data_IF_377861745706
#
_entry.id   IF_377861745706
#
_cell.length_a   1.000
_cell.length_b   1.000
_cell.length_c   1.000
_cell.angle_alpha   90.00
_cell.angle_beta   90.00
_cell.angle_gamma   90.00
#
_symmetry.space_group_name_H-M   'P 1'
#
loop_
_entity.id
_entity.type
_entity.pdbx_description
1 polymer ?
#
# COMPACT_ATOMS: atom_id res chain seq x y z
N UNK A 1 9.89 -4.19 -26.96
CA UNK A 1 9.42 -5.34 -26.95
C UNK A 1 9.86 -6.96 -27.19
N UNK A 2 9.30 -7.26 -26.07
CA UNK A 2 9.20 -9.11 -25.84
C UNK A 2 8.38 -9.81 -27.24
N UNK A 3 9.87 -10.59 -27.64
CA UNK A 3 9.03 -11.22 -28.73
C UNK A 3 8.89 -12.36 -28.22
N UNK A 4 7.29 -12.77 -28.39
CA UNK A 4 6.75 -13.88 -27.71
C UNK A 4 7.46 -15.33 -28.36
N UNK A 5 8.34 -16.04 -27.77
CA UNK A 5 9.00 -16.97 -28.10
C UNK A 5 7.86 -18.41 -28.42
N UNK A 6 8.00 -18.99 -29.87
CA UNK A 6 6.46 -20.33 -29.97
C UNK A 6 7.21 -21.18 -29.55
N UNK A 7 6.51 -21.92 -28.72
CA UNK A 7 6.44 -22.80 -28.08
C UNK A 7 6.62 -24.10 -29.63
N UNK A 8 7.71 -25.44 -29.12
CA UNK A 8 7.68 -26.02 -29.51
C UNK A 8 6.65 -26.93 -30.12
N UNK A 9 6.21 -27.82 -31.43
CA UNK A 9 5.97 -28.25 -31.91
C UNK A 9 4.38 -29.11 -30.96
N UNK A 10 3.24 -28.49 -31.16
CA UNK A 10 2.53 -29.55 -31.11
C UNK A 10 0.44 -28.85 -31.40
N UNK A 11 -0.19 -29.21 -31.98
CA UNK A 11 -0.92 -28.45 -32.61
C UNK A 11 -1.87 -27.69 -32.09
N UNK A 12 -2.39 -26.61 -32.07
CA UNK A 12 -3.33 -26.19 -32.17
C UNK A 12 -4.04 -25.28 -31.04
N UNK A 13 -3.08 -24.85 -30.63
CA UNK A 13 -4.03 -22.85 -30.28
C UNK A 13 -3.83 -21.93 -30.86
N UNK A 14 -4.23 -21.37 -31.81
CA UNK A 14 -4.08 -20.09 -32.95
C UNK A 14 -4.26 -19.27 -32.00
N UNK A 15 -3.22 -18.55 -31.74
CA UNK A 15 -3.02 -17.24 -30.37
C UNK A 15 -3.57 -16.10 -31.54
N UNK A 16 -4.14 -14.73 -31.22
CA UNK A 16 -4.10 -13.52 -32.10
C UNK A 16 -3.56 -12.83 -30.73
N UNK A 17 -2.63 -12.14 -31.03
CA UNK A 17 -2.31 -11.38 -30.24
C UNK A 17 -2.87 -9.88 -30.74
N UNK A 18 -3.52 -9.21 -29.65
CA UNK A 18 -4.13 -7.83 -29.28
C UNK A 18 -3.78 -7.32 -28.41
N UNK A 19 -3.46 -5.92 -28.45
CA UNK A 19 -3.27 -5.06 -27.41
C UNK A 19 -4.54 -4.18 -27.06
N UNK A 20 -5.13 -3.98 -25.93
CA UNK A 20 -5.86 -3.76 -25.27
C UNK A 20 -5.56 -2.25 -24.70
N UNK A 21 -5.57 -1.12 -24.60
CA UNK A 21 -5.46 0.02 -24.43
C UNK A 21 -6.50 0.92 -23.70
N UNK A 22 -7.22 0.12 -22.63
CA UNK A 22 -8.56 1.32 -22.13
C UNK A 22 -8.57 1.74 -21.20
N UNK A 23 -8.51 3.84 -21.48
CA UNK A 23 -8.58 4.65 -20.48
C UNK A 23 -9.94 4.80 -19.74
N UNK A 24 -9.46 4.64 -18.16
CA UNK A 24 -11.23 4.88 -17.76
C UNK A 24 -11.21 5.36 -16.42
N UNK A 25 -11.80 6.21 -15.88
CA UNK A 25 -11.85 6.41 -14.26
C UNK A 25 -13.00 5.80 -13.63
N UNK A 26 -12.69 5.72 -12.28
CA UNK A 26 -13.56 5.23 -10.91
C UNK A 26 -13.63 6.28 -10.08
N UNK A 27 -14.79 6.10 -9.13
CA UNK A 27 -14.21 6.54 -7.65
C UNK A 27 -13.65 5.82 -6.81
N UNK A 28 -13.05 6.02 -6.03
CA UNK A 28 -12.60 5.66 -4.58
C UNK A 28 -13.46 5.36 -3.16
N UNK A 29 -14.57 6.45 -3.47
CA UNK A 29 -15.21 6.86 -2.76
C UNK A 29 -15.23 7.75 -1.15
N UNK A 30 -15.65 7.74 -0.15
CA UNK A 30 -15.76 9.13 0.82
C UNK A 30 -14.85 8.75 1.49
N UNK A 31 -14.68 7.57 2.23
CA UNK A 31 -13.61 7.02 2.92
C UNK A 31 -12.12 7.44 2.89
N UNK A 32 -11.86 6.87 1.11
CA UNK A 32 -10.56 7.65 1.07
C UNK A 32 -10.10 8.73 0.41
N UNK A 33 -10.87 9.45 0.67
CA UNK A 33 -11.30 10.69 -0.12
C UNK A 33 -11.46 11.20 1.20
N UNK A 34 -11.79 11.14 2.16
CA UNK A 34 -10.83 11.63 3.85
C UNK A 34 -10.08 11.46 3.84
N UNK A 35 -9.33 10.11 3.91
CA UNK A 35 -8.09 9.46 4.54
C UNK A 35 -7.04 10.25 3.64
N UNK A 36 -7.29 10.55 2.45
CA UNK A 36 -5.99 11.37 1.68
C UNK A 36 -6.00 12.49 2.21
N UNK A 37 -7.04 13.04 1.99
CA UNK A 37 -7.33 14.59 2.35
C UNK A 37 -6.93 14.87 3.99
N UNK A 38 -7.15 14.33 4.74
CA UNK A 38 -6.02 14.02 6.01
C UNK A 38 -4.66 13.92 5.72
N UNK A 39 -4.10 12.64 5.23
CA UNK A 39 -2.51 13.09 4.85
C UNK A 39 -2.20 13.76 4.58
N UNK A 40 -3.26 14.61 3.30
CA UNK A 40 -2.15 15.90 2.98
C UNK A 40 -2.53 17.13 3.39
N UNK A 41 -3.44 17.39 4.31
CA UNK A 41 -3.79 18.49 4.56
C UNK A 41 -2.85 18.87 5.84
N UNK A 42 -3.65 17.21 6.80
CA UNK A 42 -3.02 17.17 8.47
C UNK A 42 -2.14 16.60 8.34
N UNK A 43 -0.87 15.92 7.78
CA UNK A 43 -0.30 14.86 7.74
C UNK A 43 -0.72 13.90 9.10
N UNK A 44 -2.04 13.68 8.85
CA UNK A 44 -2.10 12.16 10.17
C UNK A 44 -2.76 11.15 8.99
N UNK A 45 -2.36 9.98 9.54
CA UNK A 45 -2.92 8.49 9.40
C UNK A 45 -4.14 8.01 9.77
N UNK A 46 -5.13 8.11 9.37
CA UNK A 46 -6.93 8.08 9.53
C UNK A 46 -7.08 6.29 9.44
N UNK A 47 -7.03 5.63 10.82
CA UNK A 47 -8.21 4.32 10.84
C UNK A 47 -9.62 4.54 10.90
N UNK A 48 -10.54 3.63 10.78
CA UNK A 48 -11.99 3.45 11.14
C UNK A 48 -11.94 2.17 11.82
N UNK A 49 -13.01 2.64 12.85
CA UNK A 49 -12.61 1.65 14.08
C UNK A 49 -14.17 0.76 14.12
N UNK A 50 -14.11 -0.55 14.23
CA UNK A 50 -15.23 -1.23 14.01
C UNK A 50 -16.34 -0.97 15.29
N UNK A 51 -17.62 -0.76 15.17
CA UNK A 51 -17.92 -0.83 16.81
C UNK A 51 -18.42 -2.05 17.13
N UNK A 52 -18.64 -3.25 16.31
CA UNK A 52 -18.86 -4.61 16.72
C UNK A 52 -17.87 -5.50 17.48
N UNK A 53 -16.99 -5.23 16.29
CA UNK A 53 -15.40 -6.01 16.79
C UNK A 53 -14.39 -5.35 17.75
N UNK A 54 -14.31 -3.75 17.51
CA UNK A 54 -13.29 -2.80 17.24
C UNK A 54 -12.12 -2.92 17.16
N UNK A 55 -11.90 -3.67 15.76
CA UNK A 55 -10.78 -3.82 14.74
C UNK A 55 -10.95 -2.17 14.00
N UNK A 56 -9.18 -1.61 14.31
CA UNK A 56 -9.24 -0.37 13.34
C UNK A 56 -8.86 -0.92 11.91
N UNK A 57 -9.25 -0.59 10.94
CA UNK A 57 -9.24 -1.04 9.90
C UNK A 57 -8.06 0.12 8.70
N UNK A 58 -7.21 -0.12 8.14
CA UNK A 58 -6.27 0.80 7.52
C UNK A 58 -5.54 0.04 6.31
N UNK A 59 -5.86 0.95 5.38
CA UNK A 59 -6.81 1.83 4.95
C UNK A 59 -8.20 1.45 5.42
N UNK A 60 -8.72 2.64 5.72
CA UNK A 60 -10.31 2.80 5.83
C UNK A 60 -11.22 2.22 4.88
N UNK A 61 -12.53 1.67 4.97
CA UNK A 61 -12.96 0.61 4.32
C UNK A 61 -14.31 1.22 4.72
N UNK A 62 -15.66 1.25 3.91
CA UNK A 62 -17.14 1.35 4.63
C UNK A 62 -17.37 -0.26 5.13
N UNK A 63 -17.08 -1.58 5.03
CA UNK A 63 -17.27 -2.21 5.86
C UNK A 63 -16.10 -3.08 6.44
N UNK A 64 -16.42 -3.40 7.73
CA UNK A 64 -15.43 -4.14 8.69
C UNK A 64 -14.77 -5.97 8.11
N UNK A 65 -13.66 -5.60 7.36
CA UNK A 65 -13.35 -7.00 7.09
C UNK A 65 -13.37 -8.41 7.70
N UNK A 66 -13.78 -8.21 8.91
CA UNK A 66 -13.85 -9.38 9.81
C UNK A 66 -15.14 -9.23 10.45
N UNK A 67 -16.04 -8.74 10.38
CA UNK A 67 -17.27 -9.16 10.59
C UNK A 67 -18.60 -8.47 10.28
N UNK A 68 -18.48 -8.01 8.77
CA UNK A 68 -19.12 -7.29 7.84
C UNK A 68 -19.85 -6.38 8.49
N UNK A 69 -19.71 -5.57 9.58
CA UNK A 69 -20.85 -4.24 9.60
C UNK A 69 -20.14 -3.23 9.24
N UNK A 70 -21.14 -1.95 9.06
CA UNK A 70 -20.80 -0.90 8.47
C UNK A 70 -20.20 -0.45 9.41
N UNK A 71 -18.87 0.43 9.17
CA UNK A 71 -17.95 1.33 9.57
C UNK A 71 -17.83 2.78 9.43
N UNK A 72 -17.90 3.74 10.14
CA UNK A 72 -18.21 5.18 10.05
C UNK A 72 -16.90 6.11 11.49
N UNK A 73 -16.52 5.18 12.76
CA UNK A 73 -16.25 5.48 13.40
C UNK A 73 -14.43 5.51 12.93
N UNK A 74 -14.21 7.77 12.54
CA UNK A 74 -12.74 7.34 12.60
C UNK A 74 -11.68 7.80 13.78
N UNK A 75 -10.48 7.02 13.35
CA UNK A 75 -9.36 6.90 14.31
C UNK A 75 -8.33 7.44 13.86
N UNK A 76 -7.68 8.38 14.84
CA UNK A 76 -6.23 8.78 14.45
C UNK A 76 -5.10 7.78 14.87
N UNK A 77 -4.22 7.48 14.14
CA UNK A 77 -3.00 6.31 14.07
C UNK A 77 -1.62 6.76 14.43
N UNK A 78 -1.15 6.34 15.24
CA UNK A 78 0.41 6.80 15.08
C UNK A 78 0.86 6.27 13.61
N UNK A 79 2.22 7.66 13.52
CA UNK A 79 2.90 7.60 12.45
C UNK A 79 3.95 6.79 12.18
N UNK A 80 4.37 5.88 13.54
CA UNK A 80 5.30 4.60 14.12
C UNK A 80 4.32 3.25 13.91
N UNK A 81 4.93 2.51 13.70
CA UNK A 81 4.43 0.74 13.68
C UNK A 81 5.90 -0.14 13.72
N UNK A 82 5.48 -1.24 13.99
CA UNK A 82 6.46 -2.34 13.78
C UNK A 82 6.52 -3.32 12.36
N UNK A 83 7.71 -3.28 11.82
CA UNK A 83 7.97 -4.10 10.24
C UNK A 83 7.35 -5.75 10.84
N UNK A 84 5.88 -5.91 10.11
CA UNK A 84 5.91 -7.45 10.50
C UNK A 84 6.67 -7.97 9.53
N UNK A 85 6.80 -7.52 7.89
CA UNK A 85 7.60 -8.67 6.77
C UNK A 85 7.78 -7.77 5.66
N UNK A 86 8.98 -8.18 4.73
CA UNK A 86 9.12 -7.76 3.72
C UNK A 86 9.53 -8.39 2.76
N UNK A 87 9.87 -8.12 1.60
CA UNK A 87 10.57 -8.16 0.13
C UNK A 87 11.34 -7.22 -0.42
N UNK A 88 12.55 -7.73 -0.72
CA UNK A 88 13.31 -6.81 -1.56
C UNK A 88 12.97 -6.99 -2.89
N UNK A 89 12.35 -5.73 -4.12
CA UNK A 89 11.96 -5.82 -5.05
C UNK A 89 12.89 -5.34 -6.45
N UNK A 90 13.93 -6.40 -6.99
CA UNK A 90 15.10 -6.33 -7.69
C UNK A 90 14.59 -6.02 -9.29
N UNK A 91 13.07 -6.33 -9.48
CA UNK A 91 12.89 -6.69 -10.88
C UNK A 91 11.99 -5.01 -11.53
N UNK A 92 12.35 -4.25 -12.63
CA UNK A 92 11.13 -3.30 -12.73
C UNK A 92 10.02 -4.11 -13.23
N UNK A 93 8.90 -3.05 -12.63
CA UNK A 93 7.56 -3.66 -13.57
C UNK A 93 6.92 -2.70 -13.72
N UNK A 94 5.90 -2.32 -14.67
CA UNK A 94 4.86 -1.16 -14.99
C UNK A 94 3.95 -0.57 -13.77
N UNK A 95 4.13 0.58 -13.01
CA UNK A 95 3.51 1.16 -11.98
C UNK A 95 4.16 1.03 -10.75
N UNK A 96 5.50 0.56 -10.84
CA UNK A 96 6.08 0.60 -9.38
C UNK A 96 6.62 1.78 -8.35
N UNK A 97 6.45 1.82 -7.66
CA UNK A 97 6.51 3.61 -6.59
C UNK A 97 7.59 3.86 -6.85
N UNK A 98 9.00 2.96 -7.10
CA UNK A 98 10.09 3.48 -7.39
C UNK A 98 11.22 2.71 -8.38
N UNK A 99 11.92 3.28 -8.91
CA UNK A 99 12.85 2.45 -9.34
C UNK A 99 14.06 1.41 -8.17
N UNK A 100 14.03 -0.07 -8.91
CA UNK A 100 14.53 -1.12 -8.12
C UNK A 100 16.16 -1.10 -7.75
N UNK A 101 16.68 -1.08 -7.13
CA UNK A 101 15.63 -2.23 -5.30
C UNK A 101 15.43 -1.47 -4.67
N UNK A 102 14.02 -1.57 -4.45
CA UNK A 102 13.42 -1.30 -2.94
C UNK A 102 12.98 -2.23 -2.20
N UNK A 103 12.62 -1.86 -1.16
CA UNK A 103 12.49 -2.45 0.22
C UNK A 103 10.71 -2.43 0.11
N UNK A 104 10.17 -3.49 0.30
CA UNK A 104 8.63 -3.13 0.28
C UNK A 104 8.11 -3.98 1.37
N UNK A 105 7.57 -3.57 2.01
CA UNK A 105 7.54 -4.54 3.96
C UNK A 105 5.46 -3.59 3.74
N UNK A 106 5.52 -4.91 4.99
CA UNK A 106 4.20 -4.46 5.56
C UNK A 106 4.11 -3.85 6.93
N UNK A 107 3.23 -3.14 7.23
CA UNK A 107 4.01 -2.36 8.65
C UNK A 107 2.44 -2.51 9.54
N UNK A 108 2.48 -2.67 10.72
CA UNK A 108 1.32 -2.95 11.48
C UNK A 108 1.82 -1.42 12.28
N UNK A 109 0.93 -0.72 12.01
CA UNK A 109 0.63 0.84 12.60
C UNK A 109 0.46 0.79 14.16
N UNK A 110 0.89 1.17 15.15
CA UNK A 110 0.29 1.61 16.21
C UNK A 110 -1.09 1.91 16.71
N UNK A 111 -2.00 1.27 16.87
CA UNK A 111 -3.76 1.57 17.02
C UNK A 111 -4.07 0.90 16.35
N UNK A 112 -3.73 0.46 14.94
CA UNK A 112 -3.94 -0.62 13.63
C UNK A 112 -3.97 -1.91 13.76
N UNK A 113 -5.09 -2.73 13.47
CA UNK A 113 -5.26 -3.96 13.41
C UNK A 113 -5.53 -4.42 12.09
N UNK A 114 -5.21 -3.75 11.08
CA UNK A 114 -4.49 -4.24 9.61
C UNK A 114 -3.43 -3.37 9.45
N UNK A 115 -2.24 -4.69 8.65
CA UNK A 115 -1.34 -4.22 8.39
C UNK A 115 -1.44 -3.19 6.97
N UNK A 116 -0.24 -2.22 7.16
CA UNK A 116 -0.05 -1.21 6.07
C UNK A 116 0.92 -1.47 4.94
N UNK A 117 0.48 -1.09 3.96
CA UNK A 117 1.81 -1.87 3.36
C UNK A 117 2.42 -0.40 2.34
N UNK A 118 3.73 -0.45 2.56
CA UNK A 118 4.59 0.50 1.93
C UNK A 118 6.40 -0.02 2.05
N UNK A 119 6.69 1.57 1.32
CA UNK A 119 8.37 0.90 0.73
C UNK A 119 8.98 1.55 2.29
N UNK A 120 10.23 0.84 2.69
CA UNK A 120 10.92 1.20 3.49
C UNK A 120 12.49 1.63 2.84
N UNK A 121 12.92 3.01 3.49
CA UNK A 121 13.88 3.82 3.24
C UNK A 121 14.74 4.17 3.99
N UNK A 122 15.73 4.72 3.97
CA UNK A 122 16.92 4.92 5.09
C UNK A 122 17.95 3.74 5.71
N UNK A 123 17.61 2.51 5.07
CA UNK A 123 18.13 1.45 5.38
C UNK A 123 18.64 0.67 4.46
N UNK A 124 19.44 -0.46 4.63
CA UNK A 124 20.07 -1.27 3.48
C UNK A 124 19.51 -2.52 3.73
N UNK A 125 18.85 -3.49 2.54
CA UNK A 125 18.24 -4.56 2.85
C UNK A 125 18.63 -5.83 3.69
N UNK A 126 20.80 -5.82 3.61
CA UNK A 126 20.36 -6.81 4.54
C UNK A 126 20.89 -6.48 6.28
N UNK A 127 20.09 -4.94 6.85
CA UNK A 127 19.65 -4.80 7.86
C UNK A 127 19.03 -4.50 8.46
N UNK A 128 17.44 -5.10 7.21
CA UNK A 128 16.21 -4.96 7.69
C UNK A 128 15.66 -5.86 8.82
N UNK A 129 15.28 -6.15 9.68
CA UNK A 129 14.82 -7.52 10.67
C UNK A 129 12.93 -6.69 10.68
N UNK A 130 12.67 -7.87 10.72
CA UNK A 130 10.91 -8.07 11.30
C UNK A 130 10.69 -7.63 12.90
N UNK A 131 10.23 -7.11 13.37
CA UNK A 131 9.80 -6.36 14.71
C UNK A 131 10.48 -5.25 14.56
N UNK A 132 11.45 -4.87 13.93
CA UNK A 132 12.11 -3.31 13.83
C UNK A 132 11.41 -2.26 14.03
N UNK A 133 11.27 -0.90 14.83
CA UNK A 133 10.50 -0.06 14.63
C UNK A 133 10.63 0.73 13.42
N UNK A 134 9.87 1.21 12.81
CA UNK A 134 9.35 2.07 11.71
C UNK A 134 8.68 3.53 12.00
N UNK A 135 8.87 4.63 11.38
CA UNK A 135 8.50 5.96 11.09
C UNK A 135 8.11 6.28 9.70
N UNK A 136 7.02 6.74 9.71
CA UNK A 136 6.21 7.29 8.46
C UNK A 136 7.59 9.05 8.27
N UNK A 137 7.93 9.17 6.89
CA UNK A 137 8.41 10.11 6.65
C UNK A 137 7.68 10.72 5.56
N UNK A 138 7.60 11.77 6.15
CA UNK A 138 6.15 12.98 4.98
C UNK A 138 7.09 13.19 3.89
N UNK A 139 6.10 13.28 2.43
CA UNK A 139 6.49 14.30 1.60
C UNK A 139 6.64 16.04 2.05
N UNK A 140 7.36 16.45 1.18
CA UNK A 140 7.29 18.04 1.72
C UNK A 140 5.81 18.63 1.10
N UNK A 141 5.89 17.84 -0.30
CA UNK A 141 4.76 18.27 -1.09
C UNK A 141 4.11 17.46 -1.28
N UNK A 142 2.61 17.65 -0.72
CA UNK A 142 1.37 16.43 -0.45
C UNK A 142 0.44 16.80 -1.38
N UNK A 143 -0.55 15.72 -2.04
CA UNK A 143 -1.07 16.09 -3.06
C UNK A 143 -2.69 14.90 -2.85
N UNK A 144 -2.76 14.36 -1.53
CA UNK A 144 -3.76 13.35 -1.38
C UNK A 144 -3.25 12.03 -2.16
N UNK A 145 -2.23 11.22 -1.84
CA UNK A 145 -2.13 10.05 -2.31
C UNK A 145 -1.01 9.30 -1.27
N UNK A 146 -1.08 8.03 -1.40
CA UNK A 146 -0.28 7.15 -0.74
C UNK A 146 1.25 7.65 -0.58
N UNK A 147 1.80 8.39 -1.68
CA UNK A 147 2.78 8.97 -2.20
C UNK A 147 2.75 10.29 -1.07
N UNK A 148 2.25 10.90 -0.46
CA UNK A 148 2.40 11.94 0.48
C UNK A 148 2.97 11.65 2.08
N UNK A 149 3.04 10.15 2.25
CA UNK A 149 4.24 9.42 3.11
C UNK A 149 5.12 9.10 2.01
N UNK A 150 6.68 9.72 2.21
CA UNK A 150 7.54 9.51 1.20
C UNK A 150 8.12 7.67 0.90
N UNK A 151 8.36 7.34 2.35
CA UNK A 151 8.25 6.01 3.27
C UNK A 151 8.64 5.43 4.28
N UNK A 152 8.70 4.40 5.02
CA UNK A 152 8.56 4.43 6.42
C UNK A 152 10.75 4.47 6.87
N UNK A 153 11.39 4.76 7.51
CA UNK A 153 12.49 4.38 8.38
C UNK A 153 12.77 3.74 9.44
N UNK A 154 13.77 2.78 10.04
CA UNK A 154 13.80 2.76 11.21
C UNK A 154 14.00 4.04 11.91
N UNK A 155 13.41 3.51 13.44
CA UNK A 155 13.47 4.73 14.67
C UNK A 155 14.66 4.34 15.02
#
# INVERSE_FOLDING_TARGET
MLEAATPPGGDIVKSVTGTLDVKYRFSYGEQYDRFFREMRDNKRIMGIACPKCGAVLLPPRPYCGFCYTPVDEWVELSDEGALLTYTVVHLPFIGQPTEPPYIYAFIMLDGADVQFPHILGEIEAADVRTGMRVKAVWAEERKGTLHDIKYFRPV
#
